data_IF_379239382615
#
_entry.id   IF_379239382615
#
_cell.length_a   1.000
_cell.length_b   1.000
_cell.length_c   1.000
_cell.angle_alpha   90.00
_cell.angle_beta   90.00
_cell.angle_gamma   90.00
#
_symmetry.space_group_name_H-M   'P 1'
#
loop_
_entity.id
_entity.type
_entity.pdbx_description
1 polymer ?
#
# COMPACT_ATOMS: atom_id res chain seq x y z
N UNK A 1 6.06 6.37 -8.48
CA UNK A 1 4.60 6.28 -7.84
C UNK A 1 5.37 5.38 -6.44
N UNK A 2 5.54 5.60 -5.86
CA UNK A 2 6.31 4.92 -4.51
C UNK A 2 6.49 5.90 -3.11
N UNK A 3 7.39 7.14 -3.24
CA UNK A 3 7.73 8.32 -2.96
C UNK A 3 6.47 8.90 -2.26
N UNK A 4 5.45 8.97 -2.43
CA UNK A 4 4.44 10.05 -2.18
C UNK A 4 4.10 9.58 -1.24
N UNK A 5 3.98 8.42 0.03
CA UNK A 5 3.29 8.30 0.86
C UNK A 5 4.32 8.99 2.26
N UNK A 6 5.81 9.04 2.44
CA UNK A 6 6.64 9.62 3.19
C UNK A 6 5.56 11.33 3.15
N UNK A 7 5.89 11.75 1.98
CA UNK A 7 5.63 13.25 1.63
C UNK A 7 4.12 13.45 2.33
N UNK A 8 3.23 12.55 2.30
CA UNK A 8 1.89 13.02 2.81
C UNK A 8 2.05 12.98 4.35
N UNK A 9 2.64 12.72 5.04
CA UNK A 9 3.04 12.87 6.63
C UNK A 9 3.44 14.50 6.97
N UNK A 10 3.40 15.36 5.66
CA UNK A 10 3.64 16.96 6.11
C UNK A 10 2.86 17.49 6.25
N UNK A 11 1.51 16.39 5.90
CA UNK A 11 0.10 17.22 6.53
C UNK A 11 -0.45 17.63 7.54
N UNK A 12 -1.15 18.07 8.01
CA UNK A 12 -1.97 17.98 9.57
C UNK A 12 -1.99 16.24 9.86
N UNK A 13 -2.15 15.84 10.85
CA UNK A 13 -1.81 14.73 11.76
C UNK A 13 -3.62 14.24 11.44
N UNK A 14 -4.11 14.48 11.29
CA UNK A 14 -5.71 13.77 11.36
C UNK A 14 -6.17 13.52 9.59
N UNK A 15 -5.26 14.28 8.97
CA UNK A 15 -5.22 14.29 7.08
C UNK A 15 -4.57 13.26 6.96
N UNK A 16 -3.32 13.41 7.81
CA UNK A 16 -2.12 11.86 7.54
C UNK A 16 -2.66 10.59 7.86
N UNK A 17 -3.75 10.27 9.52
CA UNK A 17 -4.45 9.64 9.64
C UNK A 17 -5.44 8.82 8.72
N UNK A 18 -6.69 9.82 7.97
CA UNK A 18 -7.57 9.83 7.44
C UNK A 18 -7.08 8.92 6.08
N UNK A 19 -5.92 9.37 5.61
CA UNK A 19 -5.31 8.67 4.15
C UNK A 19 -4.70 7.91 4.35
N UNK A 20 -3.86 7.16 5.63
CA UNK A 20 -2.87 6.10 5.51
C UNK A 20 -4.12 4.92 6.08
N UNK A 21 -4.72 5.14 6.91
CA UNK A 21 -5.58 4.42 7.84
C UNK A 21 -6.80 3.81 7.23
N UNK A 22 -7.69 4.41 6.30
CA UNK A 22 -9.39 4.86 6.36
C UNK A 22 -9.36 4.75 4.71
N UNK A 23 -8.95 5.65 4.05
CA UNK A 23 -9.29 5.75 2.60
C UNK A 23 -8.23 5.48 1.41
N UNK A 24 -6.85 5.99 1.41
CA UNK A 24 -5.97 5.26 -0.28
C UNK A 24 -5.35 4.40 0.05
N UNK A 25 -5.15 4.02 1.30
CA UNK A 25 -4.58 2.54 0.62
C UNK A 25 -5.51 1.71 0.90
N UNK A 26 -6.77 1.72 1.53
CA UNK A 26 -8.40 1.26 1.52
C UNK A 26 -8.87 1.08 0.80
N UNK A 27 -8.90 2.09 -1.17
CA UNK A 27 -9.58 1.93 -1.75
C UNK A 27 -8.57 0.95 -2.77
N UNK A 28 -7.34 0.80 -2.53
CA UNK A 28 -6.24 0.25 -3.30
C UNK A 28 -7.05 -1.67 -3.12
N UNK A 29 -6.95 -2.22 -2.01
CA UNK A 29 -7.60 -2.99 -1.48
C UNK A 29 -8.52 -3.34 -1.82
N UNK A 30 -9.64 -2.35 -1.97
CA UNK A 30 -10.95 -2.44 -2.31
C UNK A 30 -10.32 -2.95 -3.91
N UNK A 31 -10.06 -1.97 -4.56
CA UNK A 31 -10.09 -2.61 -6.26
C UNK A 31 -9.51 -3.94 -6.57
N UNK A 32 -8.56 -4.49 -5.73
CA UNK A 32 -7.80 -5.84 -6.24
C UNK A 32 -9.01 -6.35 -5.61
N UNK A 33 -9.46 -6.78 -4.22
CA UNK A 33 -10.89 -7.41 -4.29
C UNK A 33 -11.70 -7.94 -4.62
N UNK A 34 -12.38 -6.66 -5.43
CA UNK A 34 -13.55 -6.00 -6.41
C UNK A 34 -12.92 -6.89 -7.93
N UNK A 35 -11.70 -6.76 -7.91
CA UNK A 35 -11.22 -7.41 -9.62
C UNK A 35 -10.93 -8.74 -9.20
N UNK A 36 -11.09 -8.97 -8.21
CA UNK A 36 -10.64 -10.71 -8.00
C UNK A 36 -11.02 -11.75 -9.36
N UNK A 37 -12.09 -12.01 -9.59
CA UNK A 37 -12.72 -12.68 -10.49
C UNK A 37 -12.52 -12.51 -12.06
N UNK A 38 -11.63 -11.27 -12.16
CA UNK A 38 -11.05 -11.03 -13.59
C UNK A 38 -9.38 -11.31 -13.29
N UNK A 39 -8.61 -11.23 -12.30
CA UNK A 39 -7.28 -11.50 -11.82
C UNK A 39 -6.97 -12.93 -11.43
N UNK A 40 -7.81 -13.90 -11.48
CA UNK A 40 -8.05 -15.06 -10.82
C UNK A 40 -7.91 -15.79 -11.74
N UNK A 41 -8.02 -15.82 -12.75
CA UNK A 41 -8.41 -16.04 -14.56
C UNK A 41 -6.51 -16.03 -15.03
N UNK A 42 -5.70 -15.82 -14.55
CA UNK A 42 -4.72 -15.31 -14.45
C UNK A 42 -3.62 -15.79 -14.10
N UNK A 43 -2.76 -17.15 -13.53
CA UNK A 43 -1.76 -17.08 -12.52
C UNK A 43 -0.88 -16.46 -12.57
N UNK A 44 -0.05 -16.25 -13.40
CA UNK A 44 1.16 -14.74 -13.42
C UNK A 44 0.39 -13.42 -12.53
N UNK A 45 -0.62 -13.31 -13.40
CA UNK A 45 -1.35 -12.07 -12.60
C UNK A 45 -1.48 -12.49 -11.10
N UNK A 46 -1.84 -13.33 -10.31
CA UNK A 46 -2.22 -13.53 -9.02
C UNK A 46 -0.37 -13.45 -8.19
N UNK A 47 0.23 -14.31 -9.23
CA UNK A 47 1.80 -14.42 -8.91
C UNK A 47 2.40 -12.86 -8.66
N UNK A 48 1.80 -12.15 -9.86
CA UNK A 48 2.95 -10.56 -9.65
C UNK A 48 2.16 -9.70 -8.57
N UNK A 49 0.57 -9.60 -8.23
CA UNK A 49 0.58 -9.01 -7.47
C UNK A 49 0.99 -9.87 -5.71
N UNK A 50 0.99 -10.79 -5.74
CA UNK A 50 1.64 -11.61 -4.51
C UNK A 50 2.62 -11.00 -4.16
N UNK A 51 3.94 -10.88 -5.23
CA UNK A 51 5.07 -10.85 -5.44
C UNK A 51 5.44 -9.50 -4.98
N UNK A 52 4.68 -8.34 -5.56
CA UNK A 52 4.59 -7.05 -5.54
C UNK A 52 3.99 -6.71 -3.99
N UNK A 53 3.30 -6.89 -3.39
CA UNK A 53 2.84 -6.75 -2.21
C UNK A 53 3.82 -7.19 -0.98
N UNK A 54 4.39 -8.60 -1.32
CA UNK A 54 5.28 -8.80 -0.47
C UNK A 54 6.42 -8.09 -0.55
N UNK A 55 7.01 -7.67 -1.59
CA UNK A 55 8.07 -6.57 -1.50
C UNK A 55 7.82 -5.51 -0.68
N UNK A 56 7.03 -5.01 -1.28
CA UNK A 56 6.83 -3.53 -0.66
C UNK A 56 6.08 -3.70 0.88
N UNK A 57 5.46 -4.77 1.22
CA UNK A 57 5.59 -4.97 2.57
C UNK A 57 7.09 -4.98 3.64
N UNK A 58 7.43 -5.79 2.42
CA UNK A 58 8.97 -6.06 3.22
C UNK A 58 10.05 -4.72 3.26
N UNK A 59 9.73 -3.83 2.35
CA UNK A 59 10.64 -2.65 2.49
C UNK A 59 10.11 -1.99 3.27
N UNK A 60 8.93 -1.62 3.34
CA UNK A 60 8.14 -0.44 4.25
C UNK A 60 8.46 -0.96 5.49
N UNK A 61 8.08 -2.89 5.92
CA UNK A 61 8.73 -3.03 7.43
C UNK A 61 10.41 -2.70 7.86
N UNK A 62 10.94 -2.76 6.63
CA UNK A 62 12.17 -2.70 7.03
C UNK A 62 12.98 -0.73 7.43
N UNK A 63 12.46 0.04 6.44
CA UNK A 63 12.63 1.13 6.32
C UNK A 63 11.76 1.87 7.40
N UNK A 64 10.50 1.84 8.39
CA UNK A 64 10.37 1.95 9.54
C UNK A 64 10.83 1.44 10.58
N UNK A 65 11.86 0.55 10.77
CA UNK A 65 13.00 0.48 11.81
C UNK A 65 14.09 1.05 11.93
N UNK A 66 14.22 2.44 10.86
CA UNK A 66 15.44 3.37 11.06
C UNK A 66 14.34 4.82 10.53
N UNK A 67 13.33 4.90 10.42
CA UNK A 67 12.58 6.05 10.59
C UNK A 67 12.63 6.46 11.86
N UNK A 68 12.80 8.31 11.90
CA UNK A 68 12.95 8.69 13.18
C UNK A 68 12.19 10.04 13.49
N UNK A 69 11.35 9.90 12.47
CA UNK A 69 10.10 10.81 12.40
C UNK A 69 8.73 10.10 13.26
N UNK A 70 7.72 10.76 13.51
CA UNK A 70 6.51 9.84 14.21
C UNK A 70 5.58 10.11 13.41
#
# INVERSE_FOLDING_TARGET
MHTWLPDAMEGPTPVSALIHAATMVAAGVFLVARMYPVFEQSADTMLIIAIVGAATAFIAATLGLVMNDY
#
